data_IF_786222520289
#
_entry.id   IF_786222520289
#
_cell.length_a   1.000
_cell.length_b   1.000
_cell.length_c   1.000
_cell.angle_alpha   90.00
_cell.angle_beta   90.00
_cell.angle_gamma   90.00
#
_symmetry.space_group_name_H-M   'P 1'
#
loop_
_entity.id
_entity.type
_entity.pdbx_description
1 polymer ?
#
# COMPACT_ATOMS: atom_id res chain seq x y z
N UNK A 1 -3.13 3.32 -18.53
CA UNK A 1 -4.44 3.35 -17.88
C UNK A 1 -3.73 3.95 -16.47
N UNK A 2 -4.52 4.63 -15.66
CA UNK A 2 -3.82 5.49 -14.53
C UNK A 2 -4.55 4.63 -13.35
N UNK A 3 -3.91 3.84 -12.32
CA UNK A 3 -4.70 3.33 -10.96
C UNK A 3 -5.39 4.62 -10.18
N UNK A 4 -6.67 4.11 -9.60
CA UNK A 4 -7.06 5.19 -8.56
C UNK A 4 -7.14 4.82 -6.99
N UNK A 5 -6.26 5.93 -6.57
CA UNK A 5 -5.68 5.22 -4.59
C UNK A 5 -6.22 5.69 -4.13
N UNK A 6 -7.20 5.57 -3.24
CA UNK A 6 -8.06 5.74 -2.34
C UNK A 6 -7.81 5.35 -0.78
N UNK A 7 -7.37 6.31 -0.39
CA UNK A 7 -6.74 6.02 1.41
C UNK A 7 -7.71 6.49 2.32
N UNK A 8 -7.83 5.38 3.13
CA UNK A 8 -8.88 5.18 4.35
C UNK A 8 -8.31 6.92 5.23
N UNK A 9 -9.27 7.44 5.30
CA UNK A 9 -9.15 8.47 6.40
C UNK A 9 -8.71 8.36 7.87
N UNK A 10 -8.33 6.96 8.10
CA UNK A 10 -7.44 6.65 9.64
C UNK A 10 -5.96 6.47 9.19
N UNK A 11 -6.05 5.95 7.82
CA UNK A 11 -4.06 6.42 7.41
C UNK A 11 -3.90 7.50 7.11
N UNK A 12 -4.92 8.66 6.86
CA UNK A 12 -4.30 10.29 6.40
C UNK A 12 -4.08 10.64 7.93
N UNK A 13 -4.51 10.32 9.17
CA UNK A 13 -3.92 10.60 10.16
C UNK A 13 -2.94 10.22 10.42
N UNK A 14 -2.56 8.71 10.26
CA UNK A 14 -1.23 7.97 10.63
C UNK A 14 -0.32 7.93 9.62
N UNK A 15 -0.63 8.83 8.27
CA UNK A 15 0.59 9.75 7.36
C UNK A 15 1.02 11.31 7.97
N UNK A 16 -0.13 11.58 8.19
CA UNK A 16 0.13 12.95 9.21
C UNK A 16 1.26 13.07 10.18
N UNK A 17 1.52 12.08 10.67
CA UNK A 17 2.39 11.61 11.83
C UNK A 17 3.94 11.44 11.42
N UNK A 18 4.08 10.88 10.00
CA UNK A 18 5.35 10.98 9.37
C UNK A 18 5.53 11.98 8.66
N UNK A 19 6.66 12.40 8.39
CA UNK A 19 7.38 13.32 7.15
C UNK A 19 6.48 13.48 5.75
N UNK A 20 6.42 14.59 5.26
CA UNK A 20 5.76 14.48 4.33
C UNK A 20 6.64 14.20 2.77
N UNK A 21 7.88 13.70 3.34
CA UNK A 21 8.88 13.53 2.31
C UNK A 21 8.41 11.97 2.32
N UNK A 22 8.09 10.97 3.54
CA UNK A 22 7.75 9.33 3.51
C UNK A 22 6.66 9.11 2.65
N UNK A 23 5.16 9.90 2.76
CA UNK A 23 4.27 9.88 2.15
C UNK A 23 4.24 10.11 0.61
N UNK A 24 5.28 11.20 0.39
CA UNK A 24 5.46 11.10 -1.49
C UNK A 24 6.51 9.78 -1.73
N UNK A 25 7.39 9.59 -1.11
CA UNK A 25 7.77 8.53 -1.24
C UNK A 25 7.07 6.83 -1.53
N UNK A 26 5.84 6.40 -0.27
CA UNK A 26 5.21 5.63 -0.50
C UNK A 26 4.55 5.66 -1.97
N UNK A 27 3.75 6.69 -2.02
CA UNK A 27 2.43 6.97 -3.05
C UNK A 27 3.37 7.00 -4.30
N UNK A 28 4.57 7.51 -4.53
CA UNK A 28 5.52 7.14 -6.03
C UNK A 28 5.91 5.51 -5.97
N UNK A 29 6.25 4.70 -4.74
CA UNK A 29 6.25 3.20 -4.78
C UNK A 29 5.62 2.56 -5.16
N UNK A 30 3.95 2.93 -4.43
CA UNK A 30 2.57 2.48 -5.12
C UNK A 30 2.44 2.72 -6.64
N UNK A 31 2.73 3.48 -6.90
CA UNK A 31 2.10 3.89 -8.14
C UNK A 31 3.24 3.21 -9.52
N UNK A 32 4.66 3.23 -8.80
CA UNK A 32 5.63 2.65 -10.00
C UNK A 32 4.84 0.76 -9.66
N UNK A 33 4.37 0.46 -8.54
CA UNK A 33 4.26 -1.63 -8.39
C UNK A 33 3.09 -1.41 -9.38
N UNK A 34 1.85 -0.68 -9.20
CA UNK A 34 0.85 -0.65 -9.78
C UNK A 34 0.65 -0.65 -11.24
N UNK A 35 1.90 0.10 -11.96
CA UNK A 35 2.32 0.69 -13.03
C UNK A 35 2.37 -0.83 -14.01
N UNK A 36 3.41 -1.93 -13.15
CA UNK A 36 3.88 -3.11 -13.52
C UNK A 36 2.83 -4.21 -12.96
N UNK A 37 1.57 -4.08 -12.79
CA UNK A 37 0.74 -4.89 -12.76
C UNK A 37 0.33 -5.03 -13.62
N UNK A 38 0.43 -5.91 -14.56
CA UNK A 38 -0.33 -5.72 -16.00
C UNK A 38 -1.56 -7.33 -15.98
N UNK A 39 -1.80 -8.07 -15.32
CA UNK A 39 -3.15 -8.75 -14.57
C UNK A 39 -2.86 -9.29 -13.88
N UNK A 40 -3.71 -9.72 -12.69
CA UNK A 40 -4.23 -10.28 -11.73
C UNK A 40 -3.95 -12.11 -11.89
N UNK A 41 -3.26 -12.76 -10.79
CA UNK A 41 -3.31 -13.83 -10.44
C UNK A 41 -4.46 -14.33 -10.25
N UNK A 42 -5.37 -14.42 -10.73
CA UNK A 42 -6.53 -14.95 -10.83
C UNK A 42 -7.03 -15.96 -9.32
N UNK A 43 -6.84 -15.42 -7.94
CA UNK A 43 -7.66 -16.07 -6.95
C UNK A 43 -9.50 -15.25 -6.93
N UNK A 44 -10.38 -16.11 -7.51
CA UNK A 44 -11.15 -15.59 -7.58
C UNK A 44 -11.92 -16.63 -5.86
N UNK A 45 -12.38 -15.41 -5.23
CA UNK A 45 -13.25 -15.86 -4.16
C UNK A 45 -14.43 -16.12 -4.88
N UNK A 46 -15.24 -17.09 -3.47
CA UNK A 46 -16.32 -17.89 -4.50
C UNK A 46 -17.17 -16.86 -4.65
N UNK A 47 -17.47 -15.52 -4.27
CA UNK A 47 -18.14 -14.29 -4.78
C UNK A 47 -18.00 -14.00 -6.07
N UNK A 48 -17.14 -13.99 -6.89
CA UNK A 48 -16.44 -13.73 -8.40
C UNK A 48 -16.08 -11.96 -7.74
N UNK A 49 -15.70 -11.63 -6.51
CA UNK A 49 -15.03 -10.22 -6.28
C UNK A 49 -13.59 -10.90 -6.03
N UNK A 50 -12.89 -10.43 -7.16
CA UNK A 50 -11.42 -10.60 -6.92
C UNK A 50 -10.53 -9.44 -5.88
N UNK A 51 -11.13 -9.60 -4.50
CA UNK A 51 -10.68 -8.67 -3.58
C UNK A 51 -9.67 -9.38 -3.22
N UNK A 52 -8.34 -9.05 -3.28
CA UNK A 52 -6.82 -9.12 -2.37
C UNK A 52 -6.49 -8.44 -1.64
N UNK A 53 -6.84 -9.15 -0.48
CA UNK A 53 -5.64 -8.11 0.36
C UNK A 53 -4.30 -7.90 0.38
N UNK A 54 -3.29 -7.63 -0.19
CA UNK A 54 -2.19 -7.08 -0.60
C UNK A 54 -1.39 -6.49 0.63
N UNK A 55 -0.52 -7.14 0.86
CA UNK A 55 1.05 -5.95 1.76
C UNK A 55 2.45 -5.56 0.93
N UNK A 56 2.34 -4.51 0.93
CA UNK A 56 3.59 -3.86 0.76
C UNK A 56 4.54 -3.50 1.63
N UNK A 57 5.28 -3.63 1.27
CA UNK A 57 6.72 -3.24 2.30
C UNK A 57 7.54 -2.13 1.75
N UNK A 58 7.86 -1.26 2.57
CA UNK A 58 9.12 -0.15 1.52
C UNK A 58 9.97 0.05 2.90
N UNK A 59 11.12 -0.15 2.84
CA UNK A 59 12.22 0.89 3.45
C UNK A 59 12.52 1.82 3.86
N UNK A 60 12.42 3.20 4.62
CA UNK A 60 12.69 4.51 4.41
C UNK A 60 13.94 4.46 5.33
N UNK A 61 14.30 5.74 5.31
CA UNK A 61 15.34 6.12 6.33
C UNK A 61 14.98 6.12 8.28
N UNK A 62 13.44 5.98 8.27
CA UNK A 62 13.09 5.79 9.36
C UNK A 62 12.41 4.68 9.47
N UNK A 63 12.80 3.56 8.81
CA UNK A 63 12.03 2.21 9.39
C UNK A 63 12.26 1.50 8.12
N UNK A 64 10.92 0.23 7.89
CA UNK A 64 9.92 -0.49 6.96
C UNK A 64 8.84 -0.12 7.23
N UNK A 65 8.30 0.50 6.16
CA UNK A 65 6.67 1.57 6.00
C UNK A 65 6.08 -0.23 5.48
N UNK A 66 5.07 -0.67 6.22
CA UNK A 66 3.70 -1.91 5.46
C UNK A 66 2.99 -0.95 5.41
N UNK A 67 2.40 -1.64 4.12
CA UNK A 67 0.81 -1.00 3.65
C UNK A 67 0.19 -2.24 3.43
N UNK A 68 -0.93 -1.56 4.13
CA UNK A 68 -1.90 -3.02 3.73
C UNK A 68 -2.94 -2.53 2.88
N UNK A 69 -3.20 -2.83 1.65
CA UNK A 69 -4.15 -2.31 0.47
C UNK A 69 -5.31 -3.76 -0.35
N UNK A 70 -6.31 -3.00 -0.36
CA UNK A 70 -6.92 -4.13 -1.21
C UNK A 70 -6.85 -3.65 -2.40
N UNK A 71 -6.38 -4.25 -3.26
CA UNK A 71 -6.59 -4.12 -4.73
C UNK A 71 -7.80 -4.87 -5.54
N UNK A 72 -8.30 -4.37 -6.64
CA UNK A 72 -9.52 -4.24 -6.98
C UNK A 72 -9.04 -4.32 -8.64
N UNK A 73 -8.89 -5.34 -9.32
CA UNK A 73 -7.88 -4.53 -10.63
C UNK A 73 -9.30 -4.75 -11.73
N UNK A 74 -10.88 -5.39 -11.49
CA UNK A 74 -11.22 -4.61 -12.41
C UNK A 74 -12.06 -3.41 -12.64
N UNK A 75 -11.77 -2.47 -11.35
CA UNK A 75 -11.50 -1.33 -11.47
C UNK A 75 -10.77 -0.36 -11.45
N UNK A 76 -9.34 -0.85 -11.50
CA UNK A 76 -8.19 -0.26 -11.52
C UNK A 76 -7.84 0.29 -10.30
N UNK A 77 -8.47 0.05 -8.90
CA UNK A 77 -8.32 0.70 -7.55
C UNK A 77 -7.20 0.02 -6.59
N UNK A 78 -7.02 0.82 -6.30
CA UNK A 78 -6.36 0.48 -4.80
C UNK A 78 -6.75 1.13 -3.26
N UNK A 79 -7.35 0.18 -2.69
CA UNK A 79 -8.03 1.02 -1.11
C UNK A 79 -6.30 0.52 -0.39
N UNK A 80 -5.94 1.62 0.36
CA UNK A 80 -5.11 1.43 1.39
C UNK A 80 -5.88 1.39 3.05
N UNK A 81 -5.78 0.39 3.47
CA UNK A 81 -6.58 0.40 4.42
C UNK A 81 -5.67 0.09 5.72
N UNK A 82 -4.37 0.03 5.72
CA UNK A 82 -3.57 0.78 6.95
C UNK A 82 -1.95 0.72 6.68
N UNK A 83 -1.15 1.37 7.64
CA UNK A 83 -0.18 1.75 7.26
C UNK A 83 0.67 1.58 8.87
N UNK A 84 1.97 0.82 8.52
CA UNK A 84 2.05 0.66 10.18
C UNK A 84 3.70 0.93 9.63
N UNK A 85 4.35 1.54 10.77
CA UNK A 85 5.89 2.06 10.54
C UNK A 85 6.85 0.83 11.48
N UNK A 86 7.44 0.02 10.52
CA UNK A 86 8.05 -0.73 12.17
C UNK A 86 10.02 -0.22 11.74
N UNK A 87 10.17 0.49 13.00
CA UNK A 87 11.38 1.47 13.61
C UNK A 87 12.42 0.09 13.20
N UNK A 88 13.34 0.56 12.56
CA UNK A 88 14.33 -0.93 12.39
C UNK A 88 14.85 -0.63 14.13
N UNK A 89 14.41 -0.08 15.14
CA UNK A 89 14.91 -0.20 16.57
C UNK A 89 15.19 -1.46 16.75
N UNK A 90 14.81 -2.19 16.46
CA UNK A 90 14.95 -3.87 16.92
C UNK A 90 16.03 -4.98 16.18
N UNK A 91 17.32 -4.50 16.65
CA UNK A 91 18.45 -5.04 16.84
C UNK A 91 19.46 -4.40 16.66
N UNK A 92 19.81 -3.71 17.97
CA UNK A 92 21.32 -3.10 18.44
C UNK A 92 21.18 -4.24 19.47
N UNK A 93 22.13 -4.73 18.67
CA UNK A 93 23.17 -6.36 19.71
C UNK A 93 23.71 -5.41 20.91
#
# INVERSE_FOLDING_TARGET
>A
MAWEILVDPTVIETLQFYEESIAKDLLHYLEQHLAGLTQPVRHADQQGEIKGITTFSRTTLIGVVMIFAQIDYERHQIKILHVQLRNNAADKC
#
